data_IF_002799626311
#
_entry.id   IF_002799626311
#
_cell.length_a   1.000
_cell.length_b   1.000
_cell.length_c   1.000
_cell.angle_alpha   90.00
_cell.angle_beta   90.00
_cell.angle_gamma   90.00
#
_symmetry.space_group_name_H-M   'P 1'
#
loop_
_entity.id
_entity.type
_entity.pdbx_description
1 polymer ?
#
# COMPACT_ATOMS: atom_id res chain seq x y z
N UNK A 1 35.00 -1.83 -39.55
CA UNK A 1 33.44 -2.31 -40.57
C UNK A 1 32.82 -3.47 -39.54
N UNK A 2 32.95 -3.22 -38.14
CA UNK A 2 32.92 -4.32 -37.12
C UNK A 2 31.55 -3.74 -36.28
N UNK A 3 31.38 -2.53 -36.01
CA UNK A 3 30.58 -1.50 -35.19
C UNK A 3 29.40 -1.42 -36.19
N UNK A 4 29.00 -1.59 -37.07
CA UNK A 4 27.88 -1.27 -37.25
C UNK A 4 27.11 -2.72 -37.77
N UNK A 5 27.27 -3.68 -37.69
CA UNK A 5 27.10 -5.15 -37.23
C UNK A 5 26.61 -5.08 -35.97
N UNK A 6 27.33 -4.84 -34.77
CA UNK A 6 26.73 -4.93 -33.19
C UNK A 6 25.60 -4.31 -33.00
N UNK A 7 25.69 -2.89 -33.47
CA UNK A 7 24.66 -1.71 -33.53
C UNK A 7 23.24 -2.79 -34.19
N UNK A 8 23.46 -3.06 -35.65
CA UNK A 8 22.06 -3.31 -36.05
C UNK A 8 21.67 -4.86 -35.10
N UNK A 9 22.47 -5.60 -34.85
CA UNK A 9 22.13 -6.65 -34.07
C UNK A 9 21.44 -6.50 -32.43
N UNK A 10 21.80 -5.16 -32.05
CA UNK A 10 21.19 -4.51 -30.95
C UNK A 10 20.05 -4.24 -31.14
N UNK A 11 19.92 -3.59 -31.74
CA UNK A 11 18.59 -3.04 -32.60
C UNK A 11 17.65 -4.17 -33.15
N UNK A 12 18.08 -5.49 -33.42
CA UNK A 12 16.80 -6.41 -34.05
C UNK A 12 17.07 -7.26 -32.50
N UNK A 13 17.90 -7.31 -31.68
CA UNK A 13 17.24 -8.07 -30.27
C UNK A 13 16.47 -6.50 -29.42
N UNK A 14 16.92 -5.51 -29.49
CA UNK A 14 16.03 -4.69 -28.86
C UNK A 14 14.15 -4.58 -29.25
N UNK A 15 14.41 -4.18 -30.94
CA UNK A 15 12.79 -4.81 -31.74
C UNK A 15 12.34 -5.93 -31.14
N UNK A 16 12.85 -6.58 -30.80
CA UNK A 16 12.30 -8.01 -30.73
C UNK A 16 11.93 -8.66 -29.52
N UNK A 17 12.34 -7.82 -28.24
CA UNK A 17 12.24 -8.28 -26.96
C UNK A 17 11.87 -7.18 -25.74
N UNK A 18 10.53 -6.07 -26.10
CA UNK A 18 10.00 -5.66 -25.54
C UNK A 18 9.50 -5.97 -24.40
N UNK A 19 9.29 -7.11 -24.06
CA UNK A 19 8.24 -7.45 -22.71
C UNK A 19 9.45 -7.47 -21.44
N UNK A 20 10.66 -7.60 -22.21
CA UNK A 20 11.99 -7.69 -20.67
C UNK A 20 11.93 -6.45 -19.94
N UNK A 21 11.96 -5.23 -20.69
CA UNK A 21 11.85 -3.58 -19.84
C UNK A 21 10.80 -3.16 -20.05
N UNK A 22 9.74 -3.62 -20.78
CA UNK A 22 8.21 -3.53 -20.06
C UNK A 22 8.34 -3.71 -18.53
N UNK A 23 8.20 -5.14 -18.24
CA UNK A 23 8.25 -6.10 -17.18
C UNK A 23 9.25 -5.32 -15.80
N UNK A 24 10.23 -5.14 -16.26
CA UNK A 24 11.08 -3.94 -15.17
C UNK A 24 10.49 -3.10 -14.77
N UNK A 25 9.93 -2.04 -15.64
CA UNK A 25 9.35 -1.35 -15.87
C UNK A 25 8.12 -0.85 -14.77
N UNK A 26 7.28 -2.10 -15.60
CA UNK A 26 5.80 -2.07 -14.88
C UNK A 26 5.98 -2.43 -13.37
N UNK A 27 7.25 -3.82 -13.01
CA UNK A 27 7.26 -3.92 -11.49
C UNK A 27 7.49 -2.95 -10.91
N UNK A 28 8.16 -1.68 -11.46
CA UNK A 28 8.90 -0.41 -10.36
C UNK A 28 7.34 0.45 -10.49
N UNK A 29 7.05 0.78 -11.53
CA UNK A 29 5.77 1.53 -11.36
C UNK A 29 4.94 1.29 -10.36
N UNK A 30 4.52 -0.63 -10.29
CA UNK A 30 3.13 -0.68 -9.83
C UNK A 30 3.86 -1.27 -8.33
N UNK A 31 4.75 -1.31 -8.07
CA UNK A 31 5.43 -1.59 -6.68
C UNK A 31 4.98 0.04 -5.72
N UNK A 32 5.72 1.16 -6.87
CA UNK A 32 5.29 2.20 -6.21
C UNK A 32 4.18 2.80 -6.08
N UNK A 33 3.03 2.53 -6.95
CA UNK A 33 1.49 3.20 -7.09
C UNK A 33 1.29 2.13 -6.04
N UNK A 34 1.45 0.71 -5.57
CA UNK A 34 0.83 0.07 -4.72
C UNK A 34 1.26 0.60 -3.51
N UNK A 35 2.13 1.19 -3.12
CA UNK A 35 2.80 1.74 -1.86
C UNK A 35 2.60 2.99 -1.49
N UNK A 36 2.21 4.06 -2.65
CA UNK A 36 1.66 5.13 -2.37
C UNK A 36 0.21 5.44 -2.46
N UNK A 37 -0.64 4.79 -3.40
CA UNK A 37 -1.70 4.67 -4.10
C UNK A 37 -2.30 3.38 -3.82
N UNK A 38 -2.93 3.02 -2.25
CA UNK A 38 -2.97 1.43 -1.78
C UNK A 38 -4.78 2.00 -2.49
N UNK A 39 -4.89 0.09 -3.48
CA UNK A 39 -6.10 0.25 -3.72
C UNK A 39 -6.82 -0.37 -2.43
N UNK A 40 -6.77 -0.97 -1.47
CA UNK A 40 -7.59 -1.13 -0.50
C UNK A 40 -6.97 -1.31 1.31
N UNK A 41 -7.46 -0.49 1.69
CA UNK A 41 -7.17 -0.70 3.19
C UNK A 41 -6.81 1.00 3.41
N UNK A 42 -6.37 1.10 4.26
CA UNK A 42 -5.88 3.06 4.74
C UNK A 42 -4.50 3.44 4.80
N UNK A 43 -3.47 1.79 4.40
CA UNK A 43 -2.63 2.07 4.37
C UNK A 43 -1.68 0.94 3.06
N UNK A 44 -0.56 1.70 2.21
CA UNK A 44 -0.22 0.16 1.35
C UNK A 44 0.67 -0.27 2.36
N UNK A 45 0.58 -1.78 1.47
CA UNK A 45 1.30 -2.62 2.00
C UNK A 45 2.76 -2.91 2.53
N UNK A 46 3.47 -1.49 2.00
CA UNK A 46 5.18 -1.52 2.00
C UNK A 46 5.95 -1.79 1.34
N UNK A 47 6.67 -1.70 0.37
CA UNK A 47 7.62 -1.25 -0.41
C UNK A 47 8.01 -3.02 -0.88
N UNK A 48 8.10 -3.69 0.25
CA UNK A 48 8.84 -5.25 -0.47
C UNK A 48 7.53 -5.84 -0.65
N UNK A 49 6.30 -5.62 0.33
CA UNK A 49 5.44 -6.53 -0.17
C UNK A 49 4.72 -6.15 -1.69
N UNK A 50 4.58 -4.61 -1.71
CA UNK A 50 4.24 -4.09 -3.09
C UNK A 50 4.86 -4.72 -4.23
N UNK A 51 6.47 -4.70 -4.23
CA UNK A 51 7.42 -5.53 -5.13
C UNK A 51 6.85 -7.12 -5.49
N UNK A 52 6.41 -8.20 -4.13
CA UNK A 52 6.42 -9.33 -4.70
C UNK A 52 5.03 -9.35 -4.65
N UNK A 53 3.92 -8.35 -4.57
CA UNK A 53 2.35 -8.58 -4.83
C UNK A 53 2.68 -8.04 -6.95
N UNK A 54 3.46 -7.06 -7.20
CA UNK A 54 3.49 -6.60 -8.58
C UNK A 54 4.11 -7.38 -9.31
N UNK A 55 5.18 -8.14 -8.80
CA UNK A 55 6.15 -9.24 -9.51
C UNK A 55 5.24 -10.75 -9.68
N UNK A 56 4.48 -11.18 -8.71
CA UNK A 56 3.49 -12.30 -8.48
C UNK A 56 2.36 -12.09 -9.86
N UNK A 57 1.56 -10.40 -10.39
CA UNK A 57 0.67 -10.31 -11.01
C UNK A 57 1.19 -10.29 -11.92
N UNK A 58 2.47 -9.61 -12.37
CA UNK A 58 3.20 -9.36 -13.63
C UNK A 58 3.50 -10.79 -14.32
N UNK A 59 4.14 -11.54 -13.53
CA UNK A 59 4.36 -13.24 -13.93
C UNK A 59 3.13 -13.79 -13.99
N UNK A 60 1.73 -13.67 -13.55
CA UNK A 60 0.63 -14.36 -14.27
C UNK A 60 0.27 -13.51 -15.17
N UNK A 61 0.82 -12.20 -15.80
CA UNK A 61 0.22 -11.71 -16.75
C UNK A 61 1.08 -12.44 -18.19
N UNK A 62 2.38 -12.11 -17.56
CA UNK A 62 3.56 -12.30 -18.77
C UNK A 62 2.94 -14.22 -19.25
N UNK A 63 3.14 -15.34 -18.02
CA UNK A 63 2.64 -16.36 -18.23
C UNK A 63 1.91 -17.10 -18.78
N UNK A 64 0.31 -16.34 -18.60
CA UNK A 64 -1.13 -17.20 -18.65
C UNK A 64 -1.58 -15.87 -20.11
N UNK A 65 -1.46 -15.06 -19.59
CA UNK A 65 -2.61 -14.15 -20.09
C UNK A 65 -1.93 -13.28 -21.63
N UNK A 66 -0.32 -12.63 -22.24
CA UNK A 66 0.14 -12.40 -22.76
C UNK A 66 0.46 -13.68 -23.74
N UNK A 67 0.31 -15.33 -23.76
CA UNK A 67 0.14 -16.25 -25.22
C UNK A 67 -1.11 -15.96 -25.36
N UNK A 68 -1.89 -16.13 -24.61
CA UNK A 68 -3.57 -16.08 -25.11
C UNK A 68 -4.05 -14.69 -26.13
N UNK A 69 -3.35 -13.90 -25.37
CA UNK A 69 -4.13 -12.33 -26.04
C UNK A 69 -2.55 -12.33 -27.47
N UNK A 70 -1.50 -13.05 -27.18
CA UNK A 70 -0.67 -12.88 -28.46
C UNK A 70 -1.70 -14.24 -29.66
N UNK A 71 -2.32 -15.26 -28.67
CA UNK A 71 -2.69 -15.69 -29.87
C UNK A 71 -3.91 -15.01 -30.55
N UNK A 72 -5.10 -14.41 -30.15
CA UNK A 72 -5.78 -13.61 -30.49
C UNK A 72 -5.76 -12.58 -31.40
N UNK A 73 -4.84 -11.60 -30.71
CA UNK A 73 -3.45 -10.67 -32.02
C UNK A 73 -3.63 -11.58 -33.51
N UNK A 74 -2.87 -13.03 -33.08
CA UNK A 74 -2.39 -13.49 -35.02
C UNK A 74 -3.49 -13.85 -35.15
N UNK A 75 -4.80 -14.23 -34.71
CA UNK A 75 -6.17 -14.31 -35.49
C UNK A 75 -6.79 -13.64 -36.15
N UNK A 76 -6.47 -11.91 -35.02
CA UNK A 76 -7.22 -10.74 -35.90
C UNK A 76 -6.24 -10.36 -37.10
N UNK A 77 -4.80 -10.88 -37.15
CA UNK A 77 -3.73 -10.18 -37.97
C UNK A 77 -2.30 -11.36 -38.82
N UNK A 78 -3.34 -12.17 -39.68
CA UNK A 78 -2.75 -13.30 -39.84
C UNK A 78 -1.69 -12.82 -40.85
N UNK A 79 -0.40 -13.44 -39.82
CA UNK A 79 1.13 -12.79 -40.38
C UNK A 79 2.23 -12.66 -39.44
N UNK A 80 2.08 -12.56 -38.53
CA UNK A 80 2.57 -12.01 -37.27
C UNK A 80 3.15 -13.01 -36.89
N UNK A 81 4.73 -13.13 -36.58
CA UNK A 81 5.14 -14.02 -36.26
C UNK A 81 4.70 -14.11 -34.64
N UNK A 82 4.20 -15.59 -34.11
CA UNK A 82 4.00 -16.05 -32.59
C UNK A 82 4.71 -15.28 -31.14
N UNK A 83 6.19 -15.22 -31.71
CA UNK A 83 7.19 -14.24 -31.01
C UNK A 83 6.16 -12.98 -30.44
N UNK A 84 6.78 -12.15 -31.63
CA UNK A 84 6.37 -10.93 -31.42
C UNK A 84 5.13 -10.77 -31.23
N UNK A 85 4.31 -11.36 -31.35
CA UNK A 85 2.78 -10.98 -31.36
C UNK A 85 2.40 -11.24 -29.62
N UNK A 86 3.14 -12.30 -28.65
CA UNK A 86 3.16 -12.47 -27.53
C UNK A 86 3.95 -11.28 -26.42
N UNK A 87 4.96 -10.66 -27.44
CA UNK A 87 5.48 -10.28 -26.61
C UNK A 87 5.29 -8.87 -26.55
N UNK A 88 4.93 -8.30 -27.61
CA UNK A 88 3.48 -7.14 -27.76
C UNK A 88 2.25 -6.81 -27.03
N UNK A 89 1.62 -7.99 -27.38
CA UNK A 89 0.70 -8.68 -26.06
C UNK A 89 0.66 -8.59 -24.53
N UNK A 90 2.23 -9.57 -24.41
CA UNK A 90 2.65 -9.27 -22.73
C UNK A 90 3.15 -7.41 -22.58
N UNK A 91 3.36 -7.01 -23.30
CA UNK A 91 3.57 -5.14 -22.98
C UNK A 91 2.69 -4.36 -22.78
N UNK A 92 1.65 -4.40 -23.49
CA UNK A 92 0.41 -3.74 -23.56
C UNK A 92 -0.48 -4.46 -22.17
N UNK A 93 -0.14 -6.04 -22.13
CA UNK A 93 -0.78 -5.75 -20.64
C UNK A 93 -0.48 -5.82 -19.89
N UNK A 94 1.66 -5.37 -19.74
CA UNK A 94 1.57 -4.90 -18.66
C UNK A 94 1.43 -3.58 -18.29
N UNK A 95 1.56 -2.80 -19.39
CA UNK A 95 0.70 -1.29 -19.82
C UNK A 95 -0.47 -0.70 -19.39
N UNK A 96 -1.61 -2.01 -19.35
CA UNK A 96 -3.06 -1.80 -18.82
C UNK A 96 -2.91 -2.13 -17.42
N UNK A 97 -2.26 -2.70 -16.76
CA UNK A 97 -2.20 -3.42 -15.35
C UNK A 97 -1.55 -1.96 -14.65
N UNK A 98 -0.61 -1.61 -15.08
CA UNK A 98 -0.42 -0.29 -14.38
C UNK A 98 -1.15 0.88 -14.34
N UNK A 99 -1.68 1.08 -15.05
CA UNK A 99 -2.83 2.22 -15.68
C UNK A 99 -3.96 1.69 -14.78
N UNK A 100 -4.62 0.54 -15.18
CA UNK A 100 -5.75 -0.12 -13.73
C UNK A 100 -5.29 -0.02 -12.49
N UNK A 101 -4.33 -0.37 -11.61
CA UNK A 101 -3.76 0.14 -10.27
C UNK A 101 -3.90 1.39 -10.31
N UNK A 102 -3.39 2.43 -10.98
CA UNK A 102 -3.48 3.76 -11.09
C UNK A 102 -4.59 4.52 -11.24
N UNK A 103 -5.51 3.89 -11.60
CA UNK A 103 -7.08 4.70 -11.70
C UNK A 103 -7.56 3.87 -10.43
N UNK A 104 -7.21 2.77 -9.80
CA UNK A 104 -8.41 2.14 -9.01
C UNK A 104 -7.53 3.15 -7.56
N UNK A 105 -6.55 3.13 -7.51
CA UNK A 105 -5.60 4.07 -6.21
C UNK A 105 -6.10 5.27 -5.85
N UNK A 106 -5.83 5.98 -7.49
CA UNK A 106 -6.52 7.62 -7.66
C UNK A 106 -8.45 7.58 -7.31
N UNK A 107 -9.01 6.37 -7.52
CA UNK A 107 -10.35 6.34 -7.13
C UNK A 107 -10.89 6.07 -5.66
N UNK A 108 -9.75 5.46 -5.21
CA UNK A 108 -9.86 5.30 -3.64
C UNK A 108 -8.84 6.22 -2.99
N UNK A 109 -8.25 7.17 -3.38
CA UNK A 109 -7.03 7.75 -2.96
C UNK A 109 -8.26 9.06 -1.68
N UNK A 110 -9.44 9.61 -1.98
CA UNK A 110 -10.40 10.17 -1.14
C UNK A 110 -10.65 9.26 0.15
N UNK A 111 -10.66 8.00 0.04
CA UNK A 111 -11.02 7.25 1.49
C UNK A 111 -9.61 7.30 2.13
N UNK A 112 -8.94 7.44 1.40
CA UNK A 112 -7.46 6.62 2.41
C UNK A 112 -7.29 8.24 2.83
N UNK A 113 -7.67 9.40 1.96
CA UNK A 113 -7.39 10.55 3.35
C UNK A 113 -7.76 10.77 3.96
N UNK A 114 -9.54 10.41 4.11
CA UNK A 114 -10.74 10.44 5.35
C UNK A 114 -9.92 9.69 6.47
N UNK A 115 -9.64 8.60 6.54
CA UNK A 115 -9.17 7.82 7.46
C UNK A 115 -7.64 8.42 7.82
N UNK A 116 -6.87 9.34 7.03
CA UNK A 116 -5.25 9.31 7.36
C UNK A 116 -6.51 10.92 8.52
N UNK A 117 -6.91 11.46 7.95
CA UNK A 117 -7.65 12.60 8.50
C UNK A 117 -8.40 12.43 10.14
N UNK A 118 -9.04 10.83 10.18
CA UNK A 118 -9.82 10.76 11.27
C UNK A 118 -8.50 9.82 12.41
N UNK A 119 -7.45 9.43 11.64
CA UNK A 119 -6.35 8.95 12.89
C UNK A 119 -5.47 10.45 13.37
N UNK A 120 -5.09 11.36 12.73
CA UNK A 120 -4.88 12.76 12.91
C UNK A 120 -5.68 13.26 13.73
N UNK A 121 -6.93 13.29 13.84
CA UNK A 121 -7.79 14.15 14.26
C UNK A 121 -7.90 13.07 16.03
N UNK A 122 -8.27 11.97 15.86
CA UNK A 122 -7.79 11.07 16.61
C UNK A 122 -6.45 11.37 17.97
N UNK A 123 -5.74 10.99 17.44
CA UNK A 123 -3.80 11.20 17.89
C UNK A 123 -4.17 12.73 18.83
N UNK A 124 -4.34 13.69 17.30
CA UNK A 124 -4.16 15.08 18.31
C UNK A 124 -5.38 15.58 20.02
N UNK A 125 -6.07 14.67 19.56
CA UNK A 125 -7.75 14.72 20.58
C UNK A 125 -6.88 14.00 21.55
N UNK A 126 -6.57 12.84 21.57
CA UNK A 126 -6.05 11.84 22.72
C UNK A 126 -4.56 12.68 23.54
N UNK A 127 -3.85 13.25 23.09
CA UNK A 127 -2.82 14.21 23.03
C UNK A 127 -3.26 15.23 23.82
N UNK A 128 -4.24 16.32 23.58
CA UNK A 128 -4.66 17.38 24.17
C UNK A 128 -5.40 16.70 25.37
N UNK A 129 -6.03 15.56 25.25
CA UNK A 129 -6.30 14.92 26.78
C UNK A 129 -5.14 14.76 27.67
N UNK A 130 -4.56 14.05 27.17
CA UNK A 130 -2.93 13.42 28.13
C UNK A 130 -2.41 15.10 28.60
N UNK A 131 -1.69 16.17 27.63
CA UNK A 131 -0.97 16.74 28.18
C UNK A 131 -2.42 17.78 29.74
N UNK A 132 -3.26 17.64 29.29
CA UNK A 132 -4.33 18.36 30.19
C UNK A 132 -4.81 17.70 31.85
N UNK A 133 -5.18 16.22 31.63
CA UNK A 133 -5.74 15.85 32.25
C UNK A 133 -4.86 14.56 33.15
N UNK A 134 -3.88 14.27 32.38
CA UNK A 134 -3.06 12.82 32.71
C UNK A 134 -1.78 13.21 33.72
N UNK A 135 -1.33 12.42 35.01
CA UNK A 135 -0.24 13.04 35.99
C UNK A 135 1.33 13.31 34.67
N UNK A 136 1.72 14.27 35.54
CA UNK A 136 3.15 14.48 34.75
C UNK A 136 3.84 13.39 34.00
N UNK A 137 3.83 12.62 34.57
CA UNK A 137 5.32 11.40 34.09
C UNK A 137 4.34 10.90 32.56
N UNK A 138 3.24 10.78 32.55
CA UNK A 138 2.33 11.12 31.27
C UNK A 138 2.28 11.81 29.96
N UNK A 139 2.50 13.23 30.77
CA UNK A 139 2.38 14.19 29.71
C UNK A 139 3.82 14.16 29.11
N UNK A 140 4.98 13.70 29.66
CA UNK A 140 5.93 14.04 29.22
C UNK A 140 6.38 12.97 28.01
N UNK A 141 5.32 11.96 27.74
CA UNK A 141 5.67 10.66 26.52
C UNK A 141 4.07 11.05 25.92
N UNK A 142 3.53 12.24 25.93
CA UNK A 142 2.20 12.57 25.21
C UNK A 142 2.38 12.34 23.64
N UNK A 143 3.74 12.81 23.29
CA UNK A 143 3.90 12.37 21.59
C UNK A 143 4.12 10.66 20.73
N UNK A 144 4.06 9.92 21.87
CA UNK A 144 4.93 8.77 21.69
C UNK A 144 3.07 7.74 22.49
N UNK A 145 2.32 8.01 21.45
CA UNK A 145 0.84 7.69 21.51
C UNK A 145 0.74 5.40 20.78
N UNK A 146 0.25 4.95 21.46
CA UNK A 146 -0.21 3.84 21.19
C UNK A 146 -1.22 3.42 21.00
N UNK A 147 -1.90 2.96 19.90
CA UNK A 147 -3.63 3.30 19.43
C UNK A 147 -4.29 1.84 18.75
N UNK A 148 -5.11 1.71 19.53
CA UNK A 148 -5.62 -0.12 18.51
C UNK A 148 -7.35 0.37 18.59
N UNK A 149 -7.45 0.30 16.90
CA UNK A 149 -8.92 -0.18 16.87
C UNK A 149 -9.67 -0.70 17.34
N UNK A 150 -10.78 0.13 18.26
CA UNK A 150 -11.88 -1.22 18.67
C UNK A 150 -13.23 -0.80 18.54
N UNK A 151 -13.33 -0.21 17.54
CA UNK A 151 -14.59 -0.45 16.52
C UNK A 151 -14.61 0.45 15.43
N UNK A 152 -15.55 0.97 14.84
CA UNK A 152 -15.78 1.66 12.99
C UNK A 152 -14.95 3.06 13.94
N UNK A 153 -15.42 3.94 14.63
CA UNK A 153 -14.86 5.20 14.97
C UNK A 153 -14.09 4.83 16.21
N UNK A 154 -14.19 4.27 16.96
CA UNK A 154 -13.36 3.89 18.18
C UNK A 154 -12.46 3.43 18.63
N UNK A 155 -11.25 4.21 18.87
CA UNK A 155 -10.05 3.99 19.21
C UNK A 155 -9.45 3.99 20.70
N UNK A 156 -8.81 2.96 21.19
CA UNK A 156 -8.06 2.76 22.48
C UNK A 156 -6.83 3.54 22.34
N UNK A 157 -6.20 4.95 23.04
CA UNK A 157 -5.33 5.42 22.64
C UNK A 157 -4.35 5.32 23.80
N UNK A 158 -2.93 4.86 24.61
CA UNK A 158 -2.53 4.18 25.36
C UNK A 158 -1.25 5.32 25.47
N UNK A 159 -0.44 5.88 26.79
CA UNK A 159 0.56 6.78 26.68
C UNK A 159 1.47 5.75 27.85
N UNK A 160 2.33 5.41 27.55
CA UNK A 160 3.32 4.56 28.51
C UNK A 160 3.74 5.81 29.47
N UNK A 161 4.21 5.57 30.64
CA UNK A 161 4.86 6.04 31.59
C UNK A 161 6.05 5.50 31.57
N UNK A 162 7.08 5.70 33.13
CA UNK A 162 8.15 5.58 33.20
C UNK A 162 8.04 3.84 33.42
N UNK A 163 7.11 3.14 33.79
CA UNK A 163 6.33 2.19 34.35
C UNK A 163 5.86 1.10 33.17
N UNK A 164 7.17 0.37 32.22
CA UNK A 164 6.17 -0.21 31.18
C UNK A 164 4.99 -0.98 31.70
N UNK A 165 4.96 -1.81 32.48
CA UNK A 165 3.33 -2.31 32.94
C UNK A 165 2.56 -1.95 33.03
N UNK A 166 2.59 -0.36 33.59
CA UNK A 166 1.48 0.79 33.43
C UNK A 166 1.47 1.71 32.27
N UNK A 167 -0.18 2.17 31.68
CA UNK A 167 -0.14 3.08 30.74
C UNK A 167 -1.31 3.85 30.90
N UNK A 168 -1.29 5.23 30.73
CA UNK A 168 -2.52 6.33 30.76
C UNK A 168 -3.18 6.04 29.27
N UNK A 169 -4.54 5.11 29.47
CA UNK A 169 -5.16 4.77 28.14
C UNK A 169 -6.74 5.55 28.38
N UNK A 170 -7.27 6.28 27.08
CA UNK A 170 -8.07 7.27 26.48
C UNK A 170 -9.02 6.61 25.56
N UNK A 171 -10.28 6.27 25.36
CA UNK A 171 -11.65 5.62 24.13
C UNK A 171 -11.41 7.25 23.57
N UNK A 172 -11.01 7.30 22.37
CA UNK A 172 -11.19 8.40 21.43
C UNK A 172 -12.61 7.96 20.63
N UNK A 173 -13.71 8.71 20.56
CA UNK A 173 -14.45 8.42 19.38
C UNK A 173 -14.69 9.44 18.55
N UNK A 174 -14.34 9.50 17.12
CA UNK A 174 -14.17 10.00 15.87
C UNK A 174 -15.44 10.48 15.47
N UNK A 175 -16.66 9.50 15.53
CA UNK A 175 -17.96 10.23 15.26
C UNK A 175 -18.44 11.26 15.71
N UNK A 176 -17.93 11.62 16.43
CA UNK A 176 -17.98 13.20 17.21
C UNK A 176 -17.12 14.35 16.71
N UNK A 177 -17.06 15.54 16.70
CA UNK A 177 -16.87 16.53 15.78
C UNK A 177 -16.53 18.06 17.08
N UNK A 178 -15.80 18.48 17.82
CA UNK A 178 -14.34 17.62 17.94
C UNK A 178 -14.73 15.87 18.18
N UNK A 179 -13.77 15.04 18.02
CA UNK A 179 -13.57 13.87 19.12
C UNK A 179 -13.68 13.42 20.59
N UNK A 180 -14.56 13.30 20.81
CA UNK A 180 -14.84 12.81 22.32
C UNK A 180 -13.87 11.87 23.00
N UNK A 181 -13.14 12.27 23.86
CA UNK A 181 -12.68 11.83 24.92
C UNK A 181 -12.55 10.76 26.39
N UNK A 182 -12.52 9.79 26.21
CA UNK A 182 -13.18 9.35 27.65
C UNK A 182 -11.99 8.72 28.38
N UNK A 183 -11.53 8.68 30.07
CA UNK A 183 -10.21 8.05 30.29
C UNK A 183 -10.87 6.58 30.48
N UNK A 184 -9.86 5.41 29.62
CA UNK A 184 -9.65 4.03 30.46
C UNK A 184 -9.65 3.84 31.65
N UNK A 185 -10.49 2.96 32.80
CA UNK A 185 -9.99 2.53 33.66
C UNK A 185 -8.89 1.51 33.31
N UNK A 186 -8.94 0.87 33.00
CA UNK A 186 -7.72 0.18 32.24
C UNK A 186 -6.00 0.38 32.42
N UNK A 187 -4.98 0.38 32.57
CA UNK A 187 -4.03 1.04 32.89
C UNK A 187 -3.08 -0.09 32.06
N UNK A 188 -3.49 -1.18 31.59
CA UNK A 188 -2.77 -1.97 31.09
C UNK A 188 -2.26 -1.21 29.52
N UNK A 189 -1.14 -1.39 29.32
CA UNK A 189 -0.48 -1.11 27.77
C UNK A 189 -1.33 -2.17 26.60
N UNK A 190 -1.89 -1.32 25.39
CA UNK A 190 -2.52 -2.09 25.03
C UNK A 190 -1.62 -3.10 24.20
N UNK A 191 -0.66 -3.23 24.03
CA UNK A 191 0.30 -4.89 23.97
C UNK A 191 0.24 -6.36 25.24
N UNK A 192 -0.36 -5.66 26.24
CA UNK A 192 -0.33 -6.01 27.82
C UNK A 192 -1.63 -7.01 27.13
N UNK A 193 -3.07 -6.11 26.29
CA UNK A 193 -3.93 -6.43 26.07
C UNK A 193 -4.73 -7.50 25.61
N UNK A 194 -3.45 -7.22 24.28
CA UNK A 194 -4.00 -7.59 23.06
C UNK A 194 -2.87 -9.59 22.88
N UNK A 195 -2.19 -9.70 24.43
CA UNK A 195 -1.53 -11.09 24.50
C UNK A 195 -2.56 -11.77 25.42
N UNK A 196 -3.47 -10.92 25.91
CA UNK A 196 -4.46 -11.17 26.93
C UNK A 196 -5.72 -12.55 26.33
N UNK A 197 -5.71 -13.58 25.88
CA UNK A 197 -7.13 -14.18 24.86
C UNK A 197 -7.96 -13.70 26.28
N UNK A 198 -9.32 -13.90 25.65
CA UNK A 198 -10.43 -13.78 26.23
C UNK A 198 -10.96 -15.46 26.29
#
# INVERSE_FOLDING_TARGET
MGDALWQTRLRWRLRGAMLWPSFVVALAVEAILLDRLPVSGDSGPGLFAAVLLAGFLNLCLVAVAAPLAGRWLRHRRPGTPAVIATDRAGAVLLAAACALIAVLGLMHRSSVRAAHAELDAQAASARRFVLSRAPLEYQAHAYHLSTVKQGEHLYRTCVAGDDPERAFCVFVNTDQSPPGVTRDPDQRPNAAVERSPR
#
